data_IF_850538511784
#
_entry.id   IF_850538511784
#
_cell.length_a   1.000
_cell.length_b   1.000
_cell.length_c   1.000
_cell.angle_alpha   90.00
_cell.angle_beta   90.00
_cell.angle_gamma   90.00
#
_symmetry.space_group_name_H-M   'P 1'
#
loop_
_entity.id
_entity.type
_entity.pdbx_description
1 polymer ?
#
# COMPACT_ATOMS: atom_id res chain seq x y z
N UNK A 1 14.29 6.54 -5.23
CA UNK A 1 14.69 8.59 -5.14
C UNK A 1 16.24 9.34 -6.50
N UNK A 2 17.29 8.82 -6.91
CA UNK A 2 17.75 9.21 -8.04
C UNK A 2 17.23 9.17 -9.13
N UNK A 3 16.01 7.96 -9.37
CA UNK A 3 15.46 8.04 -10.56
C UNK A 3 14.12 8.45 -11.07
N UNK A 4 13.37 8.96 -10.07
CA UNK A 4 12.34 10.02 -9.98
C UNK A 4 13.24 11.45 -10.27
N UNK A 5 13.61 11.90 -9.77
CA UNK A 5 14.31 13.27 -10.33
C UNK A 5 14.77 13.31 -11.49
N UNK A 6 15.83 12.20 -11.95
CA UNK A 6 16.17 12.02 -13.57
C UNK A 6 15.10 12.18 -14.60
N UNK A 7 14.00 11.24 -14.05
CA UNK A 7 12.59 11.25 -14.77
C UNK A 7 12.21 12.84 -15.28
N UNK A 8 12.05 13.34 -14.07
CA UNK A 8 11.55 14.77 -14.31
C UNK A 8 12.90 15.72 -14.96
N UNK A 9 13.78 15.07 -14.72
CA UNK A 9 14.82 16.00 -15.38
C UNK A 9 15.22 16.17 -17.00
N UNK A 10 14.52 14.86 -17.47
CA UNK A 10 14.33 14.08 -18.74
C UNK A 10 12.83 14.90 -19.60
N UNK A 11 11.97 14.98 -18.70
CA UNK A 11 10.97 15.69 -19.05
C UNK A 11 11.07 16.94 -19.51
N UNK A 12 12.00 18.45 -18.29
CA UNK A 12 11.99 19.24 -18.72
C UNK A 12 12.79 19.62 -19.82
N UNK A 13 13.99 18.53 -20.43
CA UNK A 13 14.68 18.72 -21.36
C UNK A 13 13.78 18.40 -22.49
N UNK A 14 13.22 17.62 -22.69
CA UNK A 14 12.54 17.06 -23.95
C UNK A 14 11.35 18.63 -24.23
N UNK A 15 10.93 19.43 -23.46
CA UNK A 15 10.09 20.49 -23.59
C UNK A 15 8.87 20.62 -23.36
N UNK A 16 8.78 18.87 -22.55
CA UNK A 16 7.44 18.68 -22.21
C UNK A 16 6.54 19.34 -20.82
N UNK A 17 7.82 20.67 -20.16
CA UNK A 17 7.37 21.31 -18.58
C UNK A 17 8.05 22.61 -19.63
N UNK A 18 7.31 23.87 -19.73
CA UNK A 18 7.96 25.15 -20.23
C UNK A 18 7.85 26.16 -19.02
N UNK A 19 7.83 25.64 -17.87
CA UNK A 19 7.90 26.64 -16.68
C UNK A 19 9.67 26.98 -16.17
N UNK A 20 10.31 27.89 -16.52
CA UNK A 20 11.41 28.06 -16.18
C UNK A 20 11.80 28.25 -14.66
N UNK A 21 10.76 28.23 -13.81
CA UNK A 21 10.87 28.21 -12.28
C UNK A 21 11.18 26.53 -11.72
N UNK A 22 10.48 25.59 -12.08
CA UNK A 22 10.70 24.88 -12.81
C UNK A 22 11.87 23.98 -13.32
N UNK A 23 12.70 24.64 -14.17
CA UNK A 23 13.81 24.17 -14.32
C UNK A 23 15.04 24.39 -13.83
N UNK A 24 15.10 25.73 -12.95
CA UNK A 24 15.68 26.41 -11.99
C UNK A 24 15.92 25.55 -10.74
N UNK A 25 15.15 25.14 -10.05
CA UNK A 25 14.75 24.11 -8.91
C UNK A 25 15.31 22.97 -9.40
N UNK A 26 15.27 22.30 -10.54
CA UNK A 26 15.81 21.04 -11.00
C UNK A 26 17.41 21.17 -11.29
N UNK A 27 17.65 22.07 -11.99
CA UNK A 27 19.01 22.15 -12.33
C UNK A 27 19.92 22.66 -10.58
N UNK A 28 19.37 22.78 -9.63
CA UNK A 28 20.28 23.34 -8.56
C UNK A 28 19.97 21.50 -7.41
N UNK A 29 18.82 21.13 -7.86
CA UNK A 29 18.85 19.40 -6.96
C UNK A 29 19.65 18.61 -7.77
N UNK A 30 20.17 19.19 -9.29
CA UNK A 30 20.88 18.24 -9.95
C UNK A 30 22.32 18.64 -9.65
N UNK A 31 22.77 19.54 -9.01
CA UNK A 31 23.85 20.47 -8.98
C UNK A 31 24.28 19.53 -7.38
N UNK A 32 23.28 19.93 -6.67
CA UNK A 32 23.70 19.36 -5.30
C UNK A 32 23.60 17.69 -5.45
N UNK A 33 23.04 17.11 -6.25
CA UNK A 33 23.56 15.53 -6.16
C UNK A 33 24.87 14.98 -6.75
N UNK A 34 25.48 15.94 -7.75
CA UNK A 34 26.58 15.72 -8.04
C UNK A 34 27.63 16.16 -7.25
N UNK A 35 27.54 17.03 -6.17
CA UNK A 35 28.35 17.36 -5.70
C UNK A 35 28.13 16.60 -4.17
N UNK A 36 26.98 15.89 -3.70
CA UNK A 36 27.26 14.85 -2.71
C UNK A 36 27.85 13.18 -3.52
N UNK A 37 27.79 13.11 -4.65
CA UNK A 37 28.41 11.77 -5.33
C UNK A 37 29.72 12.27 -5.49
N UNK A 38 30.37 13.61 -5.93
CA UNK A 38 32.14 13.69 -5.30
C UNK A 38 32.20 13.69 -4.71
N UNK A 39 31.76 14.15 -3.53
CA UNK A 39 32.16 14.07 -1.80
C UNK A 39 32.69 12.90 -1.41
N UNK A 40 31.62 11.66 -2.13
CA UNK A 40 31.79 10.57 -1.74
C UNK A 40 32.69 9.46 -2.49
N UNK A 41 33.20 9.80 -3.48
CA UNK A 41 34.10 9.70 -4.36
C UNK A 41 35.42 9.92 -3.59
N UNK A 42 35.44 11.57 -3.54
CA UNK A 42 37.34 11.94 -2.61
C UNK A 42 36.91 11.16 -1.01
N UNK A 43 35.95 10.80 -0.55
CA UNK A 43 36.11 9.65 0.67
C UNK A 43 36.93 8.48 0.03
N UNK A 44 36.47 7.97 -1.66
CA UNK A 44 37.34 6.48 -1.24
C UNK A 44 38.70 6.85 -2.14
N UNK A 45 38.85 7.64 -2.86
CA UNK A 45 40.33 8.16 -2.75
C UNK A 45 41.32 8.33 -1.95
N UNK A 46 41.20 8.86 -0.83
CA UNK A 46 41.42 8.81 0.19
C UNK A 46 42.00 7.89 0.96
N UNK A 47 41.60 6.40 0.85
CA UNK A 47 41.60 5.26 1.82
C UNK A 47 42.40 4.68 1.63
N UNK A 48 44.09 4.89 0.05
CA UNK A 48 44.84 4.08 -0.81
C UNK A 48 46.25 5.05 -0.43
N UNK A 49 46.50 5.08 1.25
CA UNK A 49 47.80 5.19 1.44
C UNK A 49 48.09 4.21 2.68
N UNK A 50 49.59 4.07 2.26
CA UNK A 50 49.69 2.56 3.15
C UNK A 50 50.26 2.61 4.88
N UNK A 51 50.14 1.77 5.25
CA UNK A 51 50.78 1.94 7.08
C UNK A 51 49.64 0.92 7.64
N UNK A 52 50.54 -0.11 7.93
CA UNK A 52 49.73 -1.43 8.88
C UNK A 52 49.96 -1.22 10.46
N UNK A 53 48.09 -0.79 10.92
CA UNK A 53 48.20 -1.11 12.33
C UNK A 53 46.54 -0.46 12.71
N UNK A 54 46.26 -2.13 13.14
CA UNK A 54 45.08 -2.39 13.94
C UNK A 54 43.86 -1.64 13.50
N UNK A 55 42.79 -2.98 12.97
CA UNK A 55 41.78 -2.17 12.48
C UNK A 55 40.93 -2.52 13.88
N UNK A 56 40.37 -1.53 14.19
CA UNK A 56 39.58 -0.91 14.92
C UNK A 56 38.38 -0.76 14.08
N UNK A 57 37.34 -1.47 14.50
CA UNK A 57 36.08 -1.55 13.65
C UNK A 57 35.50 0.19 14.07
N UNK A 58 35.17 0.85 13.37
CA UNK A 58 34.09 1.88 13.58
C UNK A 58 32.76 1.72 13.12
N UNK A 59 32.29 0.98 14.69
CA UNK A 59 30.49 1.27 14.34
C UNK A 59 30.07 2.83 14.34
N UNK A 60 29.67 2.69 13.26
CA UNK A 60 29.00 3.74 12.96
C UNK A 60 27.11 3.76 13.57
N UNK A 61 27.06 3.88 14.83
CA UNK A 61 25.88 3.82 15.14
C UNK A 61 25.15 5.02 14.69
N UNK A 62 24.45 5.02 14.11
CA UNK A 62 23.47 5.99 13.57
C UNK A 62 22.20 6.12 14.80
N UNK A 63 22.34 5.13 16.31
CA UNK A 63 21.89 5.27 17.27
C UNK A 63 21.49 6.20 18.29
N UNK A 64 21.69 7.46 17.97
CA UNK A 64 22.04 8.45 19.32
C UNK A 64 21.27 9.68 17.82
N UNK A 65 20.66 10.06 17.97
CA UNK A 65 19.19 11.30 17.59
C UNK A 65 18.25 11.42 18.00
N UNK A 66 17.64 10.37 18.65
CA UNK A 66 16.01 10.35 19.11
C UNK A 66 16.00 10.51 20.65
N UNK A 67 16.96 10.73 21.46
CA UNK A 67 16.04 10.68 23.26
C UNK A 67 16.73 11.77 23.26
N UNK A 68 16.63 13.13 22.97
CA UNK A 68 16.11 14.32 23.56
C UNK A 68 16.02 15.31 22.74
N UNK A 69 14.67 14.82 22.27
CA UNK A 69 13.65 15.91 21.69
C UNK A 69 13.04 15.55 23.21
N UNK A 70 13.05 16.87 23.75
CA UNK A 70 11.89 17.63 24.83
C UNK A 70 10.39 17.67 24.38
N UNK A 71 9.64 16.40 25.08
CA UNK A 71 8.20 16.54 25.40
C UNK A 71 7.22 17.51 25.27
N UNK A 72 7.83 18.95 24.69
CA UNK A 72 6.63 19.75 24.02
C UNK A 72 5.86 19.06 24.07
N UNK A 73 4.15 19.20 24.68
CA UNK A 73 3.10 18.87 24.79
C UNK A 73 2.55 18.43 23.60
N UNK A 74 2.17 17.06 22.95
CA UNK A 74 2.11 16.70 21.89
C UNK A 74 0.11 17.59 21.64
N UNK A 75 0.11 18.56 20.83
CA UNK A 75 -0.88 18.93 20.38
C UNK A 75 -1.92 18.03 20.05
N UNK A 76 -2.90 17.70 20.54
CA UNK A 76 -3.83 16.58 20.03
C UNK A 76 -4.42 16.87 19.06
N UNK A 77 -3.32 15.84 17.64
CA UNK A 77 -3.78 16.41 16.27
C UNK A 77 -5.85 15.95 15.94
N UNK A 78 -6.25 16.63 15.85
CA UNK A 78 -7.94 16.34 15.16
C UNK A 78 -7.85 15.67 13.54
N UNK A 79 -7.36 14.36 13.78
CA UNK A 79 -7.18 13.27 12.77
C UNK A 79 -7.95 13.65 11.56
N UNK A 80 -9.72 13.68 12.02
CA UNK A 80 -10.59 13.78 11.21
C UNK A 80 -10.71 15.00 10.37
N UNK A 81 -10.34 16.12 11.25
CA UNK A 81 -10.12 17.60 10.27
C UNK A 81 -9.13 17.58 9.18
N UNK A 82 -7.43 17.14 9.61
CA UNK A 82 -6.31 16.78 8.91
C UNK A 82 -6.67 16.21 7.67
N UNK A 83 -7.45 14.97 8.00
CA UNK A 83 -7.83 13.93 7.10
C UNK A 83 -8.47 14.58 5.63
N UNK A 84 -9.61 15.47 6.07
CA UNK A 84 -10.62 16.23 5.10
C UNK A 84 -9.85 17.47 4.77
N UNK A 85 -9.11 18.42 5.07
CA UNK A 85 -8.27 19.28 4.69
C UNK A 85 -7.22 18.53 3.64
N UNK A 86 -6.83 17.36 3.87
CA UNK A 86 -6.26 17.10 2.70
C UNK A 86 -6.84 16.54 1.38
N UNK A 87 -7.72 15.48 1.67
CA UNK A 87 -8.83 14.75 0.99
C UNK A 87 -10.06 14.57 1.47
N UNK A 88 -10.54 15.81 0.69
CA UNK A 88 -11.99 15.69 1.65
C UNK A 88 -13.02 14.97 0.41
N UNK A 89 -13.77 13.44 0.71
CA UNK A 89 -15.02 13.22 -0.17
C UNK A 89 -15.75 13.24 -0.04
N UNK A 90 -17.08 13.68 -0.08
CA UNK A 90 -18.26 13.96 0.75
C UNK A 90 -18.86 12.33 0.29
N UNK A 91 -20.23 11.92 1.22
CA UNK A 91 -20.76 10.95 1.17
C UNK A 91 -21.16 10.80 -0.03
N UNK A 92 -21.91 11.76 -0.81
CA UNK A 92 -22.68 11.69 -2.13
C UNK A 92 -21.63 11.72 -3.12
N UNK A 93 -20.38 12.18 -3.20
CA UNK A 93 -19.40 11.39 -4.09
C UNK A 93 -18.72 9.69 -4.06
N UNK A 94 -18.82 9.19 -2.99
CA UNK A 94 -18.64 8.02 -2.35
C UNK A 94 -19.99 7.23 -2.97
N UNK A 95 -21.26 7.62 -2.80
CA UNK A 95 -22.31 6.64 -3.55
C UNK A 95 -21.78 6.59 -4.94
N UNK A 96 -21.63 8.07 -5.39
CA UNK A 96 -21.92 8.38 -7.22
C UNK A 96 -20.52 7.57 -7.62
N UNK A 97 -19.54 7.47 -6.84
CA UNK A 97 -18.01 6.23 -7.58
C UNK A 97 -18.77 4.67 -7.08
N UNK A 98 -19.59 4.51 -5.98
CA UNK A 98 -20.25 3.25 -5.71
C UNK A 98 -20.97 2.91 -6.46
N UNK A 99 -22.03 3.74 -7.29
CA UNK A 99 -22.85 3.53 -8.18
C UNK A 99 -22.30 3.43 -10.03
N UNK A 100 -21.00 4.06 -10.00
CA UNK A 100 -20.04 4.22 -11.53
C UNK A 100 -19.26 2.69 -11.09
N UNK A 101 -18.79 2.10 -9.96
CA UNK A 101 -18.21 0.67 -9.66
C UNK A 101 -18.95 -0.57 -10.22
N UNK A 102 -20.43 -0.45 -9.63
CA UNK A 102 -21.43 -1.23 -9.72
C UNK A 102 -21.73 -1.65 -11.42
N UNK A 103 -21.98 -0.37 -11.98
CA UNK A 103 -22.13 -0.26 -13.37
C UNK A 103 -21.42 -0.72 -14.48
N UNK A 104 -20.03 -0.31 -13.84
CA UNK A 104 -18.69 -0.87 -15.26
C UNK A 104 -19.16 -2.65 -15.46
N UNK A 105 -19.34 -3.31 -16.79
CA UNK A 105 -19.75 -4.35 -17.19
C UNK A 105 -18.36 -5.11 -16.58
N UNK A 106 -18.76 -6.03 -16.70
CA UNK A 106 -17.24 -7.31 -15.81
C UNK A 106 -16.19 -7.17 -17.70
N UNK A 107 -16.84 -7.65 -19.14
CA UNK A 107 -16.32 -7.36 -19.94
C UNK A 107 -15.37 -5.97 -20.22
N UNK A 108 -15.87 -5.02 -19.28
CA UNK A 108 -15.00 -3.45 -20.01
C UNK A 108 -14.30 -2.62 -19.01
N UNK A 109 -13.77 -3.49 -18.01
CA UNK A 109 -13.19 -3.34 -16.84
C UNK A 109 -12.18 -3.00 -17.24
N UNK A 110 -11.67 -1.73 -17.37
CA UNK A 110 -9.82 -1.11 -17.35
C UNK A 110 -9.48 -1.09 -16.10
N UNK A 111 -8.79 -2.14 -16.05
CA UNK A 111 -8.18 -2.07 -14.40
C UNK A 111 -7.31 -0.68 -14.22
N UNK A 112 -6.44 -0.27 -15.09
CA UNK A 112 -5.84 1.70 -14.53
C UNK A 112 -7.25 2.40 -14.32
N UNK A 113 -8.26 2.42 -14.32
CA UNK A 113 -8.85 3.65 -14.06
C UNK A 113 -8.95 3.26 -12.51
N UNK A 114 -9.56 4.46 -12.08
CA UNK A 114 -10.05 4.96 -10.43
C UNK A 114 -10.98 4.13 -10.17
N UNK A 115 -11.94 3.53 -10.68
CA UNK A 115 -13.50 3.92 -10.45
C UNK A 115 -13.51 2.88 -8.84
N UNK A 116 -14.16 3.59 -7.91
CA UNK A 116 -14.09 2.90 -6.63
C UNK A 116 -13.25 3.57 -5.74
N UNK A 117 -12.85 3.99 -6.23
CA UNK A 117 -11.41 4.91 -4.70
C UNK A 117 -11.71 5.76 -4.25
N UNK A 118 -12.68 6.51 -4.68
CA UNK A 118 -13.35 7.32 -3.85
C UNK A 118 -14.08 7.12 -2.83
N UNK A 119 -15.23 6.00 -3.03
CA UNK A 119 -15.34 4.83 -2.04
C UNK A 119 -14.66 4.73 -0.56
N UNK A 120 -13.32 3.92 -1.29
CA UNK A 120 -12.30 3.69 -0.34
C UNK A 120 -11.48 5.03 0.60
N UNK A 121 -11.46 5.85 -0.16
CA UNK A 121 -10.50 7.18 0.18
C UNK A 121 -11.77 7.84 1.45
N UNK A 122 -13.27 7.74 1.49
CA UNK A 122 -14.16 8.65 1.94
C UNK A 122 -14.12 7.90 3.52
N UNK A 123 -14.03 6.57 3.43
CA UNK A 123 -14.05 5.82 4.79
C UNK A 123 -12.87 5.29 5.08
N UNK A 124 -11.39 5.09 4.49
CA UNK A 124 -10.83 4.72 4.90
C UNK A 124 -8.67 5.41 4.96
N UNK A 125 -9.38 6.71 4.18
CA UNK A 125 -8.12 7.48 4.18
C UNK A 125 -7.39 8.27 5.63
N UNK A 126 -8.27 8.33 6.35
CA UNK A 126 -7.78 9.13 7.84
C UNK A 126 -7.32 7.76 8.50
N UNK A 127 -7.36 6.39 8.15
CA UNK A 127 -6.98 5.32 8.75
C UNK A 127 -5.53 5.30 8.00
N UNK A 128 -5.73 5.47 6.69
CA UNK A 128 -4.28 5.09 6.25
C UNK A 128 -3.11 6.40 6.82
N UNK A 129 -3.63 7.31 6.92
CA UNK A 129 -2.86 8.70 7.51
C UNK A 129 -2.19 8.18 8.91
N UNK A 130 -3.15 6.82 9.75
CA UNK A 130 -2.47 6.91 11.07
C UNK A 130 -1.07 5.71 10.81
N UNK A 131 -1.39 4.48 9.44
CA UNK A 131 -0.77 3.57 9.30
C UNK A 131 0.71 4.18 9.18
N UNK A 132 2.00 2.88 9.62
CA UNK A 132 2.72 3.49 9.08
C UNK A 132 3.74 2.84 7.89
N UNK A 133 4.43 3.84 7.36
CA UNK A 133 4.85 3.66 5.85
C UNK A 133 5.84 2.43 6.09
N UNK A 134 6.64 2.12 4.67
CA UNK A 134 7.66 1.70 4.65
C UNK A 134 8.98 1.90 5.46
N UNK A 135 9.24 3.58 5.63
CA UNK A 135 9.88 4.36 6.54
C UNK A 135 9.56 3.99 8.26
N UNK A 136 8.68 3.08 8.56
CA UNK A 136 8.14 3.32 9.53
C UNK A 136 7.51 4.43 10.44
N UNK A 137 7.41 5.36 9.99
CA UNK A 137 6.49 6.57 10.21
C UNK A 137 5.25 6.63 9.88
N UNK A 138 4.35 7.30 10.40
CA UNK A 138 2.70 7.73 9.95
C UNK A 138 2.65 8.55 9.88
N UNK A 139 1.70 9.31 9.08
CA UNK A 139 1.45 11.01 8.54
C UNK A 139 1.37 12.21 9.77
N UNK A 140 0.38 10.89 10.65
CA UNK A 140 0.60 11.74 11.82
C UNK A 140 2.04 11.77 13.24
N UNK A 141 2.55 10.99 12.86
CA UNK A 141 3.46 11.15 13.61
C UNK A 141 4.66 11.76 13.20
N UNK A 142 4.88 11.95 11.51
CA UNK A 142 5.40 13.26 10.87
C UNK A 142 5.50 14.59 10.72
N UNK A 143 4.12 14.75 11.17
CA UNK A 143 3.37 16.16 11.06
C UNK A 143 3.52 16.46 12.03
N UNK A 144 4.14 15.79 13.08
CA UNK A 144 4.28 16.86 14.50
C UNK A 144 6.08 16.59 14.97
N UNK A 145 6.90 16.41 13.74
CA UNK A 145 8.55 16.86 13.61
C UNK A 145 8.75 17.50 13.44
N UNK A 146 9.84 18.10 13.83
CA UNK A 146 10.36 19.92 12.94
C UNK A 146 11.16 19.08 11.72
N UNK A 147 9.87 18.47 11.12
CA UNK A 147 10.61 18.07 9.40
C UNK A 147 10.71 19.41 8.43
N UNK A 148 10.20 20.80 8.82
CA UNK A 148 10.82 22.01 8.04
C UNK A 148 12.70 21.85 8.23
N UNK A 149 12.92 21.67 8.75
CA UNK A 149 14.34 21.76 9.30
C UNK A 149 15.27 20.80 8.22
N UNK A 150 14.23 19.84 7.63
CA UNK A 150 14.92 19.49 6.62
C UNK A 150 14.95 19.89 5.37
N UNK A 151 16.03 20.54 4.95
CA UNK A 151 16.00 21.83 3.81
C UNK A 151 15.08 21.09 2.21
N UNK A 152 15.26 19.91 2.04
CA UNK A 152 14.93 19.17 0.56
C UNK A 152 12.77 19.21 0.82
N UNK A 153 12.65 18.81 2.37
CA UNK A 153 11.38 18.69 2.42
C UNK A 153 10.76 19.91 2.26
N UNK A 154 11.35 21.33 3.04
CA UNK A 154 10.86 22.78 3.23
C UNK A 154 10.59 22.92 1.75
N UNK A 155 11.63 23.00 1.19
CA UNK A 155 11.79 23.37 -0.68
C UNK A 155 10.52 22.72 -1.66
N UNK A 156 10.33 21.40 -1.42
CA UNK A 156 9.63 20.92 -2.05
C UNK A 156 7.62 21.28 -1.51
N UNK A 157 7.75 21.52 0.37
CA UNK A 157 6.42 22.44 0.57
C UNK A 157 6.21 23.37 -0.23
N UNK A 158 7.10 24.31 0.04
CA UNK A 158 7.42 25.86 -0.69
C UNK A 158 6.68 25.77 -2.24
N UNK A 159 7.64 24.88 -2.99
CA UNK A 159 6.89 24.26 -4.17
C UNK A 159 5.63 24.02 -4.24
N UNK A 160 5.04 23.25 -3.51
CA UNK A 160 4.00 22.64 -3.69
C UNK A 160 2.54 23.56 -3.16
N UNK A 161 3.18 25.01 -2.66
CA UNK A 161 2.19 26.23 -2.26
C UNK A 161 2.30 26.89 -3.64
N UNK A 162 3.52 27.20 -4.14
CA UNK A 162 3.64 27.81 -5.81
C UNK A 162 2.70 27.36 -6.83
N UNK A 163 2.58 26.15 -6.49
CA UNK A 163 1.49 25.35 -7.36
C UNK A 163 0.01 25.40 -6.72
N UNK A 164 -0.41 26.49 -6.14
CA UNK A 164 -1.37 26.39 -5.51
C UNK A 164 -2.13 25.27 -4.87
N UNK A 165 -1.16 24.57 -4.14
CA UNK A 165 -1.81 23.98 -3.53
C UNK A 165 -1.88 24.44 -2.14
N UNK A 166 -3.32 24.00 -1.21
CA UNK A 166 -3.38 24.14 0.16
C UNK A 166 -2.07 24.41 1.28
N UNK A 167 -1.90 24.64 2.22
CA UNK A 167 -0.75 23.83 3.15
C UNK A 167 -0.72 22.29 3.74
N UNK A 168 -2.39 21.80 3.75
CA UNK A 168 -1.80 20.40 4.01
C UNK A 168 -2.04 19.69 3.04
N UNK A 169 -2.54 19.84 1.99
CA UNK A 169 -2.21 19.16 0.48
C UNK A 169 -0.61 19.00 0.63
N UNK A 170 -0.20 20.41 0.76
CA UNK A 170 1.56 20.34 0.04
C UNK A 170 1.77 19.52 1.47
N UNK A 171 1.60 19.56 2.66
CA UNK A 171 2.63 18.87 3.61
C UNK A 171 2.49 17.33 3.54
N UNK A 172 1.29 16.49 2.65
CA UNK A 172 1.02 15.40 2.09
C UNK A 172 1.00 14.97 1.14
N UNK A 173 1.70 16.09 0.40
CA UNK A 173 2.63 15.69 -1.31
C UNK A 173 4.31 15.94 -0.78
N UNK A 174 5.05 16.23 0.56
CA UNK A 174 6.25 16.12 1.49
C UNK A 174 6.09 14.44 1.47
N UNK A 175 5.72 14.42 2.40
CA UNK A 175 5.78 13.12 3.34
C UNK A 175 5.24 11.62 1.89
N UNK A 176 4.43 12.16 1.36
CA UNK A 176 3.97 11.02 -0.18
C UNK A 176 5.76 10.71 -0.71
N UNK A 177 6.44 12.01 -1.00
CA UNK A 177 7.29 12.01 -1.84
C UNK A 177 8.78 11.15 -0.76
N UNK A 178 8.92 11.65 0.26
CA UNK A 178 9.72 11.36 1.45
C UNK A 178 10.01 10.21 1.92
N UNK A 179 9.02 9.77 2.35
CA UNK A 179 7.97 8.47 3.07
C UNK A 179 6.97 7.43 2.66
N UNK A 180 6.78 7.91 1.20
CA UNK A 180 5.45 6.89 0.35
C UNK A 180 4.24 7.15 1.37
N UNK A 181 3.44 6.42 0.68
CA UNK A 181 1.74 6.60 0.60
C UNK A 181 1.02 5.03 1.23
N UNK A 182 0.41 4.91 2.10
CA UNK A 182 -0.29 3.89 2.03
C UNK A 182 -1.69 3.32 1.10
N UNK A 183 -1.28 2.62 0.36
CA UNK A 183 -2.39 2.64 -1.18
C UNK A 183 -3.10 1.23 -0.46
N UNK A 184 -4.51 1.61 -1.18
CA UNK A 184 -5.47 0.53 -0.52
C UNK A 184 -5.61 -0.61 -2.00
N UNK A 185 -5.83 -1.96 -1.85
CA UNK A 185 -5.83 -2.54 -2.71
C UNK A 185 -7.49 -1.90 -3.79
N UNK A 186 -7.17 -1.48 -5.12
CA UNK A 186 -8.40 -1.10 -5.99
C UNK A 186 -9.44 -2.01 -5.96
N UNK A 187 -10.48 -1.15 -6.04
CA UNK A 187 -12.20 -2.19 -5.90
C UNK A 187 -12.41 -2.69 -7.36
N UNK A 188 -11.69 -1.96 -8.34
CA UNK A 188 -11.88 -2.14 -9.68
C UNK A 188 -11.61 -3.70 -10.28
N UNK A 189 -10.09 -3.81 -9.73
CA UNK A 189 -8.88 -4.96 -9.63
C UNK A 189 -9.84 -5.95 -9.22
N UNK A 190 -10.44 -5.88 -7.73
CA UNK A 190 -10.64 -6.69 -7.14
C UNK A 190 -12.45 -7.11 -7.88
N UNK A 191 -13.29 -5.88 -8.57
CA UNK A 191 -14.44 -6.81 -9.25
C UNK A 191 -13.66 -7.54 -10.14
N UNK A 192 -12.81 -6.81 -10.99
CA UNK A 192 -12.24 -8.05 -12.26
C UNK A 192 -12.24 -9.24 -11.60
N UNK A 193 -11.04 -9.64 -11.21
CA UNK A 193 -11.20 -10.94 -10.57
C UNK A 193 -12.28 -11.82 -10.01
N UNK A 194 -13.42 -11.03 -9.25
CA UNK A 194 -14.16 -11.34 -9.31
C UNK A 194 -15.53 -12.17 -10.34
N UNK A 195 -15.70 -11.25 -11.43
CA UNK A 195 -15.82 -11.70 -12.57
C UNK A 195 -15.10 -12.61 -13.50
N UNK A 196 -14.10 -12.53 -13.58
CA UNK A 196 -13.37 -13.70 -14.06
C UNK A 196 -13.36 -14.69 -13.19
N UNK A 197 -13.24 -15.18 -12.40
CA UNK A 197 -13.51 -16.23 -11.57
C UNK A 197 -14.95 -16.95 -10.97
N UNK A 198 -15.84 -15.86 -11.03
CA UNK A 198 -17.15 -15.88 -10.42
C UNK A 198 -17.50 -16.82 -9.38
N UNK A 199 -17.14 -16.31 -7.78
CA UNK A 199 -17.79 -16.97 -6.83
C UNK A 199 -18.99 -17.04 -6.44
N UNK A 200 -19.69 -17.81 -6.36
CA UNK A 200 -20.92 -18.17 -5.73
C UNK A 200 -21.91 -18.18 -4.61
N UNK A 201 -20.98 -18.86 -3.65
CA UNK A 201 -20.67 -18.55 -1.87
C UNK A 201 -20.68 -17.48 -1.23
N UNK A 202 -19.53 -16.96 -1.40
CA UNK A 202 -18.63 -16.37 -1.04
C UNK A 202 -17.05 -15.91 -1.23
N UNK A 203 -16.92 -14.49 -1.02
CA UNK A 203 -15.40 -14.30 -0.95
C UNK A 203 -14.87 -14.13 0.50
N UNK A 204 -13.66 -15.25 0.85
CA UNK A 204 -12.98 -15.02 1.85
C UNK A 204 -11.49 -14.40 1.61
N UNK A 205 -11.46 -13.12 2.59
CA UNK A 205 -10.41 -12.21 2.63
C UNK A 205 -9.90 -12.15 4.11
N UNK A 206 -8.71 -13.05 4.29
CA UNK A 206 -8.18 -13.15 5.70
C UNK A 206 -6.99 -11.75 5.94
N UNK A 207 -7.02 -10.98 5.19
CA UNK A 207 -6.52 -9.39 5.38
C UNK A 207 -7.17 -8.77 4.59
N UNK A 208 -8.40 -7.91 5.14
CA UNK A 208 -9.12 -7.33 4.78
C UNK A 208 -8.86 -5.72 4.19
N UNK A 209 -7.55 -5.30 4.92
CA UNK A 209 -7.14 -3.95 4.88
C UNK A 209 -8.34 -3.01 5.17
N UNK A 210 -8.21 -1.92 3.68
CA UNK A 210 -8.91 -0.92 3.43
C UNK A 210 -10.22 -0.83 2.39
N UNK A 211 -10.50 -2.13 2.62
CA UNK A 211 -11.96 -2.04 1.96
C UNK A 211 -12.22 -2.54 0.17
N UNK A 212 -11.11 -2.38 -0.15
CA UNK A 212 -11.28 -2.12 -1.60
C UNK A 212 -11.79 -3.87 -2.27
N UNK A 213 -10.99 -5.06 -1.77
CA UNK A 213 -11.72 -6.12 -1.96
C UNK A 213 -13.32 -6.02 -1.47
N UNK A 214 -13.40 -5.62 -0.60
CA UNK A 214 -14.73 -6.01 -0.04
C UNK A 214 -16.12 -4.91 -1.12
N UNK A 215 -15.70 -3.80 -1.52
CA UNK A 215 -16.24 -2.84 -2.45
C UNK A 215 -16.43 -3.62 -3.58
N UNK A 216 -15.17 -4.70 -4.42
CA UNK A 216 -15.84 -4.87 -5.65
C UNK A 216 -16.63 -6.53 -5.14
N UNK A 217 -16.43 -7.42 -4.05
CA UNK A 217 -17.54 -8.19 -3.81
C UNK A 217 -18.89 -7.71 -3.73
N UNK A 218 -18.77 -6.12 -3.07
CA UNK A 218 -20.53 -5.30 -2.84
C UNK A 218 -20.72 -4.79 -4.02
N UNK A 219 -20.20 -4.56 -4.88
CA UNK A 219 -20.64 -4.24 -6.07
C UNK A 219 -21.12 -4.93 -6.87
N UNK A 220 -20.67 -6.79 -7.08
CA UNK A 220 -21.26 -7.68 -7.85
C UNK A 220 -22.44 -8.17 -6.94
N UNK A 221 -22.61 -7.99 -5.56
CA UNK A 221 -23.46 -8.88 -5.05
C UNK A 221 -23.16 -9.92 -4.20
N UNK A 222 -21.62 -10.17 -4.17
CA UNK A 222 -21.04 -11.47 -3.69
C UNK A 222 -21.00 -11.03 -2.24
N UNK A 223 -21.28 -12.34 -1.36
CA UNK A 223 -20.81 -12.45 0.05
C UNK A 223 -19.72 -11.93 0.05
N UNK A 224 -19.18 -11.03 1.23
CA UNK A 224 -17.41 -11.45 1.55
C UNK A 224 -17.58 -11.39 3.10
N UNK A 225 -16.54 -12.28 3.54
CA UNK A 225 -15.76 -12.21 4.88
C UNK A 225 -14.68 -11.62 5.02
N UNK A 226 -14.18 -10.62 5.49
CA UNK A 226 -13.23 -10.26 5.72
C UNK A 226 -12.64 -10.42 7.03
N UNK A 227 -11.01 -10.53 7.47
CA UNK A 227 -10.56 -11.23 8.99
C UNK A 227 -9.41 -9.45 8.52
N UNK A 228 -9.06 -8.97 9.49
CA UNK A 228 -8.20 -8.32 9.99
C UNK A 228 -8.09 -7.48 11.13
N UNK A 229 -6.72 -7.21 11.37
CA UNK A 229 -6.16 -7.52 13.47
C UNK A 229 -6.53 -6.02 13.62
N UNK A 230 -6.46 -5.06 12.53
CA UNK A 230 -6.62 -3.52 12.83
C UNK A 230 -8.30 -3.10 13.67
N UNK A 231 -8.43 -3.03 14.73
CA UNK A 231 -9.86 -3.22 15.38
C UNK A 231 -10.49 -1.79 15.11
N UNK A 232 -9.72 -0.96 14.88
CA UNK A 232 -10.18 0.56 14.96
C UNK A 232 -10.62 0.86 13.17
N UNK A 233 -10.49 0.11 12.38
CA UNK A 233 -10.63 -0.36 10.86
C UNK A 233 -12.92 -0.58 11.25
N UNK A 234 -13.34 -1.34 12.21
CA UNK A 234 -14.32 -1.82 12.47
C UNK A 234 -15.44 -0.49 12.35
N UNK A 235 -15.61 0.58 12.62
CA UNK A 235 -16.73 1.70 12.49
C UNK A 235 -16.29 2.24 10.67
N UNK A 236 -15.71 2.20 10.43
CA UNK A 236 -15.66 2.62 9.15
C UNK A 236 -16.42 1.21 8.17
N UNK A 237 -16.03 0.29 8.22
CA UNK A 237 -16.68 -1.35 7.64
C UNK A 237 -18.05 -0.99 7.59
N UNK A 238 -18.41 -0.89 9.21
CA UNK A 238 -19.96 -0.80 9.60
C UNK A 238 -20.93 0.41 9.06
N UNK A 239 -20.03 1.90 8.98
CA UNK A 239 -20.63 3.47 8.35
C UNK A 239 -20.10 2.72 6.68
N UNK A 240 -19.45 2.02 5.90
CA UNK A 240 -19.53 1.90 4.66
C UNK A 240 -20.71 0.66 4.40
N UNK A 241 -20.87 -0.07 5.12
CA UNK A 241 -21.80 -0.83 5.02
C UNK A 241 -22.72 -0.52 4.84
N UNK A 242 -23.32 0.09 5.91
CA UNK A 242 -24.59 0.38 6.08
C UNK A 242 -24.74 1.94 5.13
N UNK A 243 -24.27 2.71 4.62
CA UNK A 243 -24.39 3.97 4.25
C UNK A 243 -24.24 3.65 3.02
N UNK A 244 -23.16 2.56 2.14
CA UNK A 244 -24.13 2.30 0.34
C UNK A 244 -24.73 1.08 0.23
N UNK A 245 -25.13 0.74 1.15
CA UNK A 245 -26.44 0.04 1.05
C UNK A 245 -27.92 0.58 0.92
N UNK A 246 -27.97 0.78 -0.07
CA UNK A 246 -29.08 1.72 -0.67
C UNK A 246 -30.77 1.48 -0.84
N UNK A 247 -30.31 0.33 -0.26
CA UNK A 247 -32.00 -0.75 -0.40
C UNK A 247 -32.12 -1.21 1.20
N UNK A 248 -32.90 -0.67 1.88
CA UNK A 248 -33.10 -1.34 3.65
C UNK A 248 -33.96 -2.69 2.86
N UNK A 249 -34.25 -2.82 2.20
CA UNK A 249 -35.81 -4.18 2.19
C UNK A 249 -34.87 -4.69 1.21
N UNK A 250 -34.06 -4.19 0.57
CA UNK A 250 -33.43 -5.97 -0.67
C UNK A 250 -32.66 -6.78 -0.18
N UNK A 251 -33.74 -7.83 -0.20
CA UNK A 251 -33.10 -9.45 -0.35
C UNK A 251 -31.60 -9.64 -0.56
N UNK A 252 -31.40 -8.75 -1.37
CA UNK A 252 -29.91 -9.07 -2.13
C UNK A 252 -28.61 -8.26 -1.99
N UNK A 253 -29.17 -8.26 -0.97
CA UNK A 253 -27.78 -6.98 -0.43
C UNK A 253 -26.53 -7.75 -0.19
N UNK A 254 -25.64 -7.84 -0.58
CA UNK A 254 -24.43 -9.09 0.22
C UNK A 254 -24.00 -8.79 1.07
N UNK A 255 -24.06 -10.13 1.80
CA UNK A 255 -24.11 -10.26 3.30
C UNK A 255 -22.33 -10.11 3.48
N UNK A 256 -21.87 -8.89 4.03
CA UNK A 256 -20.48 -8.32 4.46
C UNK A 256 -20.51 -9.09 6.03
N UNK A 257 -19.44 -9.64 6.46
CA UNK A 257 -19.04 -10.44 7.45
C UNK A 257 -17.72 -9.75 8.30
N UNK A 258 -17.65 -8.98 8.91
CA UNK A 258 -16.19 -8.83 9.21
C UNK A 258 -15.77 -9.03 10.52
N UNK A 259 -14.78 -9.96 11.21
CA UNK A 259 -14.14 -9.97 11.93
C UNK A 259 -13.02 -9.59 12.11
N UNK A 260 -12.80 -8.80 13.56
CA UNK A 260 -11.68 -7.77 13.63
C UNK A 260 -10.87 -9.08 14.74
N UNK A 261 -10.18 -9.80 14.70
CA UNK A 261 -9.06 -11.12 14.74
C UNK A 261 -7.44 -11.37 13.89
N UNK A 262 -6.97 -11.48 14.72
CA UNK A 262 -5.54 -12.41 13.73
C UNK A 262 -6.48 -13.87 13.05
N UNK A 263 -5.61 -13.41 12.34
CA UNK A 263 -6.37 -14.87 11.14
C UNK A 263 -5.50 -16.14 11.77
N UNK A 264 -4.52 -16.07 11.67
CA UNK A 264 -3.96 -17.53 12.36
C UNK A 264 -4.84 -18.02 13.79
N UNK A 265 -5.43 -17.02 14.18
CA UNK A 265 -6.64 -17.63 15.46
C UNK A 265 -7.72 -17.90 15.15
N UNK A 266 -7.78 -17.58 13.60
CA UNK A 266 -9.00 -17.69 12.97
C UNK A 266 -9.56 -19.60 12.70
N UNK A 267 -10.92 -20.03 13.37
CA UNK A 267 -11.08 -20.84 13.03
C UNK A 267 -12.03 -20.92 11.82
N UNK A 268 -11.36 -21.35 10.43
CA UNK A 268 -11.86 -21.52 9.04
C UNK A 268 -13.09 -22.07 8.73
N UNK A 269 -13.27 -23.25 9.14
CA UNK A 269 -14.25 -24.23 9.48
C UNK A 269 -15.67 -23.49 9.25
N UNK A 270 -15.85 -22.76 10.27
CA UNK A 270 -17.09 -21.71 10.30
C UNK A 270 -17.50 -21.07 9.67
N UNK A 271 -16.82 -21.22 8.05
CA UNK A 271 -17.25 -20.04 7.64
C UNK A 271 -17.29 -20.56 5.83
N UNK A 272 -18.56 -20.88 4.71
CA UNK A 272 -18.77 -21.12 3.71
C UNK A 272 -18.38 -20.23 2.81
N UNK A 273 -17.22 -20.67 2.10
CA UNK A 273 -16.39 -20.05 1.14
C UNK A 273 -16.06 -20.54 -0.04
N UNK A 274 -16.35 -20.29 -1.67
CA UNK A 274 -15.87 -20.99 -3.04
C UNK A 274 -14.80 -20.08 -3.48
N UNK A 275 -14.52 -18.60 -3.23
CA UNK A 275 -13.14 -18.14 -3.67
C UNK A 275 -12.69 -17.36 -1.94
N UNK A 276 -11.38 -17.59 -2.76
CA UNK A 276 -10.33 -17.01 -1.14
C UNK A 276 -9.51 -15.59 -2.14
N UNK A 277 -9.61 -14.62 -1.48
CA UNK A 277 -8.48 -12.86 -2.58
C UNK A 277 -8.29 -12.45 -1.80
N UNK A 278 -6.96 -12.42 -1.54
CA UNK A 278 -6.27 -11.50 -0.12
C UNK A 278 -5.19 -11.09 -0.52
N UNK A 279 -4.33 -9.71 0.37
CA UNK A 279 -2.98 -9.69 -0.21
C UNK A 279 -2.55 -9.47 1.34
N UNK A 280 -2.14 -10.80 1.75
CA UNK A 280 -1.61 -11.02 3.10
C UNK A 280 0.13 -9.46 3.29
N UNK A 281 -0.05 -9.52 4.79
CA UNK A 281 1.33 -8.63 5.16
C UNK A 281 2.15 -9.11 4.01
N UNK A 282 2.97 -8.36 3.55
CA UNK A 282 4.10 -8.34 3.10
C UNK A 282 5.39 -7.91 3.49
N UNK A 283 6.15 -9.24 4.66
CA UNK A 283 7.27 -9.21 5.24
C UNK A 283 8.70 -9.15 4.63
N UNK A 284 9.62 -8.03 4.67
CA UNK A 284 10.98 -8.55 4.57
C UNK A 284 11.89 -9.30 5.42
N UNK A 285 13.15 -9.41 5.22
CA UNK A 285 13.76 -10.33 6.17
C UNK A 285 13.60 -10.29 7.43
N UNK A 286 13.40 -8.83 8.38
CA UNK A 286 13.48 -8.92 9.72
C UNK A 286 12.03 -7.88 10.24
N UNK A 287 11.44 -7.49 9.11
CA UNK A 287 9.96 -6.83 9.82
C UNK A 287 9.20 -6.88 8.29
N UNK A 288 7.71 -6.67 8.76
CA UNK A 288 6.67 -5.84 7.67
C UNK A 288 7.24 -4.38 6.59
N UNK A 289 6.83 -4.90 5.64
CA UNK A 289 7.05 -3.67 4.67
C UNK A 289 6.32 -2.07 5.19
N UNK A 290 5.04 -2.43 6.07
CA UNK A 290 4.06 -1.70 6.31
C UNK A 290 4.25 -2.06 7.77
N UNK A 291 3.85 -0.84 8.73
CA UNK A 291 3.27 -1.11 9.73
C UNK A 291 1.75 -1.60 10.39
N UNK A 292 1.48 -2.53 10.16
CA UNK A 292 -0.20 -3.29 10.25
C UNK A 292 -0.51 -3.19 11.61
N UNK A 293 -1.44 -2.33 12.56
CA UNK A 293 -1.73 -2.79 13.35
C UNK A 293 -2.30 -3.58 14.19
N UNK A 294 -1.85 -3.83 15.39
CA UNK A 294 -2.31 -5.39 15.65
C UNK A 294 -1.41 -6.34 15.29
N UNK A 295 -0.27 -5.89 14.49
CA UNK A 295 -0.13 -7.60 13.91
C UNK A 295 0.93 -7.99 15.05
N UNK A 296 0.43 -9.38 15.12
CA UNK A 296 1.60 -10.02 16.19
C UNK A 296 3.13 -9.71 16.03
N UNK A 297 3.91 -9.79 17.35
CA UNK A 297 5.44 -9.59 16.82
C UNK A 297 6.21 -11.17 15.52
N UNK A 298 6.76 -10.99 14.84
CA UNK A 298 7.45 -11.95 14.24
C UNK A 298 9.15 -11.67 13.88
N UNK A 299 9.99 -12.61 14.46
CA UNK A 299 11.32 -12.30 14.92
C UNK A 299 11.95 -12.02 12.97
N UNK A 300 11.75 -12.77 12.00
CA UNK A 300 12.13 -12.76 11.17
C UNK A 300 11.14 -13.34 9.71
N UNK A 301 11.44 -13.31 8.68
CA UNK A 301 10.62 -13.88 7.63
C UNK A 301 10.03 -15.26 8.01
N UNK A 302 10.98 -16.05 8.77
CA UNK A 302 11.02 -17.43 8.44
C UNK A 302 10.03 -17.92 9.53
N UNK A 303 10.16 -16.88 10.78
CA UNK A 303 8.90 -17.14 11.80
C UNK A 303 7.25 -16.54 11.51
N UNK A 304 7.15 -15.72 10.45
CA UNK A 304 6.57 -15.41 9.60
C UNK A 304 5.36 -16.16 9.04
N UNK A 305 6.43 -16.79 8.26
CA UNK A 305 6.01 -17.36 7.37
C UNK A 305 5.75 -18.82 8.42
N UNK A 306 6.39 -19.59 9.09
CA UNK A 306 5.88 -20.59 10.03
C UNK A 306 5.18 -20.43 10.83
N UNK A 307 4.63 -19.04 11.39
CA UNK A 307 3.51 -18.95 12.32
C UNK A 307 2.00 -17.93 11.98
N UNK A 308 1.98 -17.50 10.45
CA UNK A 308 1.46 -16.57 10.09
C UNK A 308 0.89 -17.22 8.82
N UNK A 309 1.92 -16.83 7.73
CA UNK A 309 1.37 -17.30 6.24
C UNK A 309 1.20 -18.87 5.81
N UNK A 310 2.10 -19.93 6.47
CA UNK A 310 2.16 -20.99 5.72
C UNK A 310 0.40 -21.91 6.50
N UNK A 311 0.49 -21.45 7.78
CA UNK A 311 -0.91 -21.84 8.67
C UNK A 311 -1.79 -21.55 7.98
N UNK A 312 -2.12 -20.11 7.90
CA UNK A 312 -3.14 -19.11 7.35
C UNK A 312 -3.95 -20.32 6.14
N UNK A 313 -2.51 -20.00 4.99
CA UNK A 313 -2.80 -20.68 3.98
C UNK A 313 -3.17 -21.86 3.76
N UNK A 314 -2.98 -23.27 4.42
CA UNK A 314 -3.15 -24.25 4.60
C UNK A 314 -4.37 -24.40 5.03
N UNK A 315 -4.97 -23.24 6.43
CA UNK A 315 -6.24 -23.68 6.49
C UNK A 315 -7.88 -23.23 5.86
N UNK A 316 -7.21 -21.85 5.20
CA UNK A 316 -8.02 -21.55 4.25
C UNK A 316 -8.40 -21.98 2.89
N UNK A 317 -6.94 -22.67 2.53
CA UNK A 317 -7.16 -23.82 1.51
C UNK A 317 -7.93 -24.98 1.65
N UNK A 318 -7.82 -25.87 3.19
CA UNK A 318 -8.59 -27.06 3.14
C UNK A 318 -9.76 -26.78 3.57
N UNK A 319 -10.36 -25.53 3.91
CA UNK A 319 -11.68 -25.14 3.75
C UNK A 319 -12.64 -24.59 2.90
N UNK A 320 -11.49 -24.21 2.22
CA UNK A 320 -12.62 -23.91 0.75
C UNK A 320 -12.97 -24.71 0.02
N UNK A 321 -14.45 -24.54 -0.58
CA UNK A 321 -15.04 -25.40 -1.31
C UNK A 321 -14.55 -26.08 -2.27
N UNK A 322 -15.01 -27.19 -2.47
CA UNK A 322 -14.11 -28.27 -4.02
C UNK A 322 -14.55 -27.57 -5.07
N UNK A 323 -13.85 -27.03 -6.43
CA UNK A 323 -13.78 -26.25 -7.25
C UNK A 323 -13.50 -25.03 -7.11
N UNK A 324 -13.31 -24.55 -5.82
CA UNK A 324 -13.48 -23.18 -6.00
C UNK A 324 -11.94 -22.33 -5.68
N UNK A 325 -11.91 -21.13 -6.43
CA UNK A 325 -10.71 -20.72 -6.72
C UNK A 325 -9.99 -19.92 -5.54
N UNK A 326 -8.59 -20.11 -5.25
CA UNK A 326 -7.74 -19.53 -4.40
C UNK A 326 -6.82 -18.47 -5.40
N UNK A 327 -6.70 -17.05 -4.54
CA UNK A 327 -6.02 -16.37 -5.01
C UNK A 327 -5.29 -15.44 -4.02
N UNK A 328 -4.31 -15.13 -4.34
CA UNK A 328 -3.18 -13.95 -3.73
C UNK A 328 -2.74 -13.15 -4.25
N UNK A 329 -3.05 -11.98 -3.96
CA UNK A 329 -1.29 -10.90 -4.56
C UNK A 329 -0.46 -10.61 -3.67
N UNK A 330 0.21 -11.27 -4.09
CA UNK A 330 1.55 -11.32 -3.50
C UNK A 330 2.87 -11.03 -4.50
N UNK A 331 4.10 -10.74 -3.56
CA UNK A 331 5.54 -10.45 -3.88
C UNK A 331 5.74 -12.21 -4.85
N UNK A 332 6.43 -12.06 -6.20
CA UNK A 332 7.67 -13.17 -6.84
C UNK A 332 7.80 -14.03 -5.37
N UNK A 333 8.69 -13.30 -4.48
CA UNK A 333 9.64 -13.76 -3.24
C UNK A 333 8.37 -14.98 -2.60
N UNK A 334 7.14 -14.57 -1.96
CA UNK A 334 6.84 -15.01 -1.24
C UNK A 334 5.38 -16.31 -1.94
N UNK A 335 5.50 -16.18 -3.34
CA UNK A 335 4.87 -17.07 -3.71
C UNK A 335 5.84 -18.36 -4.03
N UNK A 336 7.63 -17.86 -4.45
CA UNK A 336 8.72 -18.83 -4.37
C UNK A 336 8.65 -19.88 -3.27
N UNK A 337 8.58 -19.25 -1.95
CA UNK A 337 8.40 -19.98 -0.72
C UNK A 337 6.82 -20.33 -0.29
N UNK A 338 5.98 -20.26 -0.51
CA UNK A 338 4.66 -20.65 -0.86
C UNK A 338 4.65 -22.16 -1.48
N UNK A 339 5.09 -21.74 -2.79
CA UNK A 339 5.53 -22.96 -3.79
C UNK A 339 6.67 -24.48 -3.44
N UNK A 340 7.78 -23.49 -3.15
CA UNK A 340 8.74 -24.80 -2.02
C UNK A 340 7.96 -25.14 -0.90
N UNK A 341 7.37 -24.81 0.14
CA UNK A 341 6.80 -25.27 1.31
C UNK A 341 5.71 -26.58 0.72
N UNK A 342 4.96 -26.35 -0.91
CA UNK A 342 4.37 -27.38 -1.31
C UNK A 342 3.04 -27.55 -0.41
N UNK A 343 2.55 -26.27 0.00
CA UNK A 343 1.46 -26.09 0.50
C UNK A 343 -0.20 -26.08 -0.40
N UNK A 344 -0.07 -25.56 -1.77
CA UNK A 344 -0.82 -25.05 -2.07
C UNK A 344 -0.61 -26.17 -3.83
N UNK A 345 -1.51 -26.22 -5.00
CA UNK A 345 -1.53 -27.23 -6.07
C UNK A 345 -0.81 -26.66 -7.09
N UNK A 346 -0.62 -26.99 -8.16
CA UNK A 346 -0.13 -26.57 -9.59
C UNK A 346 -0.89 -25.33 -9.72
N UNK A 347 -0.02 -24.01 -10.07
CA UNK A 347 -0.74 -22.51 -10.40
C UNK A 347 -1.75 -22.51 -11.52
N UNK A 348 -2.88 -22.43 -11.31
CA UNK A 348 -3.73 -21.94 -12.79
C UNK A 348 -3.36 -20.84 -13.10
N UNK A 349 -2.92 -20.05 -13.07
CA UNK A 349 -3.04 -18.55 -13.47
C UNK A 349 -2.21 -17.56 -12.92
N UNK A 350 -1.35 -16.72 -13.64
CA UNK A 350 -0.60 -15.80 -12.87
C UNK A 350 -0.58 -14.26 -13.59
N UNK A 351 -1.60 -13.03 -12.67
CA UNK A 351 -2.08 -12.60 -13.19
C UNK A 351 -0.97 -11.02 -12.86
N UNK A 352 -0.83 -10.06 -13.74
CA UNK A 352 -0.31 -8.91 -14.14
C UNK A 352 -0.88 -7.83 -13.51
N UNK A 353 -0.84 -7.20 -12.37
CA UNK A 353 -1.60 -6.11 -12.07
C UNK A 353 -1.59 -5.08 -12.92
N UNK A 354 -2.47 -4.26 -13.73
CA UNK A 354 -2.41 -3.11 -14.25
C UNK A 354 -2.20 -1.75 -13.16
N UNK A 355 -1.00 -1.49 -12.39
CA UNK A 355 -0.84 -0.28 -12.08
C UNK A 355 -0.09 0.63 -12.76
N UNK A 356 -0.75 1.89 -12.60
CA UNK A 356 0.03 2.63 -13.58
C UNK A 356 1.47 2.87 -13.17
N UNK A 357 2.20 2.61 -14.93
CA UNK A 357 3.83 2.59 -14.33
C UNK A 357 3.94 4.28 -14.16
N UNK A 358 4.98 3.67 -12.85
CA UNK A 358 5.34 4.93 -12.45
C UNK A 358 6.84 5.18 -13.48
N UNK A 359 7.09 3.88 -13.76
CA UNK A 359 8.04 4.45 -15.09
C UNK A 359 7.38 3.45 -16.65
N UNK A 360 7.99 4.76 -17.45
CA UNK A 360 7.11 4.90 -18.71
C UNK A 360 7.36 3.51 -19.46
N UNK A 361 7.35 2.34 -20.48
CA UNK A 361 8.17 1.71 -21.20
C UNK A 361 8.89 2.94 -22.01
N UNK A 362 10.21 2.48 -22.08
CA UNK A 362 11.46 3.72 -22.87
C UNK A 362 12.43 4.16 -22.00
N UNK A 363 12.40 3.96 -20.52
CA UNK A 363 13.44 4.85 -20.01
C UNK A 363 14.79 3.75 -20.31
N UNK A 364 15.83 4.39 -21.11
CA UNK A 364 16.46 3.56 -21.15
C UNK A 364 17.39 2.97 -20.80
N UNK A 365 17.66 3.95 -19.14
CA UNK A 365 18.24 3.71 -18.10
C UNK A 365 18.03 2.47 -16.91
N UNK A 366 16.56 2.09 -17.34
CA UNK A 366 15.93 0.71 -16.22
C UNK A 366 15.23 0.17 -17.39
N UNK A 367 15.48 -0.47 -18.34
CA UNK A 367 15.09 -1.38 -19.32
C UNK A 367 14.27 -2.59 -18.46
N UNK A 368 14.91 -3.13 -17.13
CA UNK A 368 14.53 -4.52 -16.80
C UNK A 368 13.66 -4.14 -15.37
N UNK A 369 13.17 -2.59 -14.82
CA UNK A 369 12.31 -2.90 -13.76
C UNK A 369 11.60 -3.98 -13.70
N UNK A 370 11.53 -5.25 -13.92
CA UNK A 370 10.32 -6.29 -13.19
C UNK A 370 9.46 -5.88 -12.40
N UNK A 371 8.17 -6.33 -12.69
CA UNK A 371 7.31 -5.98 -11.97
C UNK A 371 7.07 -7.24 -10.95
N UNK A 372 7.39 -7.36 -9.93
CA UNK A 372 7.13 -8.31 -8.60
C UNK A 372 6.25 -8.60 -8.17
N UNK A 373 5.49 -7.83 -8.66
CA UNK A 373 3.87 -8.43 -7.51
C UNK A 373 2.51 -8.67 -8.38
N UNK A 374 2.17 -10.21 -8.34
CA UNK A 374 1.11 -10.68 -9.22
C UNK A 374 0.13 -10.87 -8.16
N UNK A 375 -1.16 -11.38 -8.96
CA UNK A 375 -1.99 -11.99 -8.59
C UNK A 375 -2.02 -13.58 -9.02
N UNK A 376 -1.69 -14.68 -8.17
CA UNK A 376 -1.01 -15.90 -7.91
C UNK A 376 -2.43 -16.45 -7.62
N UNK A 377 -2.84 -17.38 -8.88
CA UNK A 377 -4.17 -18.33 -8.78
C UNK A 377 -4.36 -19.65 -8.79
N UNK A 378 -5.31 -20.36 -7.78
CA UNK A 378 -4.94 -21.79 -7.60
C UNK A 378 -6.44 -22.20 -7.59
N UNK A 379 -6.98 -23.11 -8.26
CA UNK A 379 -7.97 -23.94 -8.11
C UNK A 379 -7.87 -25.25 -7.19
N UNK A 380 -8.83 -25.50 -6.28
CA UNK A 380 -9.18 -26.87 -5.44
C UNK A 380 -10.10 -27.47 -6.84
N UNK A 381 -9.34 -29.31 -6.33
CA UNK A 381 -10.07 -29.72 -7.52
C UNK A 381 -11.60 -30.48 -6.82
#
# INVERSE_FOLDING_TARGET
MPDELNTLIAKLKSGMIQNENVQMGLQEVQRKLNENEASSRTWVLMGKGGGNKSRKKIHITHKKSLKHASLKSIKSINRKAVAAAIKDIPLSKARADFAALKAVPCADINQAAKVGNAVMDHYFFRHRLAAKTKRAVSYYDWINTDWQRNESEHSFYKFNLDQGKTPDKARYAVFRLYYGAIHGFKPLIAKWLYCTYKPRTAVLDFSAGWGGRCLGAMALGIPYIGIDTNKDLRPAYERMVKELDSEPNSKSNPKVTMRFQDAAATDFSRFKYDMVFTSPPYFKTVRPIEGYAHMPHYADRADFNARFLFPVVRSTYAHLARGGTYALNIPDDMYDEIRAAGILPSLLAKHRLFLQPRFAKGNPNHPDVQYKEHIYVWKKP
#
